data_IF_893669384141
#
_entry.id   IF_893669384141
#
_cell.length_a   1.000
_cell.length_b   1.000
_cell.length_c   1.000
_cell.angle_alpha   90.00
_cell.angle_beta   90.00
_cell.angle_gamma   90.00
#
_symmetry.space_group_name_H-M   'P 1'
#
loop_
_entity.id
_entity.type
_entity.pdbx_description
1 polymer ?
#
# COMPACT_ATOMS: atom_id res chain seq x y z
N UNK A 1 11.49 22.08 3.96
CA UNK A 1 11.03 21.32 5.47
C UNK A 1 12.26 20.58 5.62
N UNK A 2 12.42 20.56 6.89
CA UNK A 2 13.67 19.44 7.67
C UNK A 2 13.12 18.33 7.39
N UNK A 3 14.87 18.13 7.03
CA UNK A 3 14.91 16.41 6.67
C UNK A 3 14.60 15.63 7.92
N UNK A 4 13.82 14.48 7.67
CA UNK A 4 13.31 13.62 8.83
C UNK A 4 13.62 11.75 8.23
N UNK A 5 15.29 11.84 9.06
CA UNK A 5 15.94 10.53 9.06
C UNK A 5 14.97 9.24 8.94
N UNK A 6 14.47 9.00 9.87
CA UNK A 6 13.49 8.29 10.64
C UNK A 6 12.31 7.73 9.60
N UNK A 7 11.36 8.54 8.96
CA UNK A 7 10.47 8.70 7.81
C UNK A 7 12.02 7.60 6.48
N UNK A 8 13.18 8.85 6.62
CA UNK A 8 13.69 7.76 5.05
C UNK A 8 14.30 6.75 5.66
N UNK A 9 14.40 6.01 6.83
CA UNK A 9 14.83 4.85 7.34
C UNK A 9 13.47 3.66 6.74
N UNK A 10 12.42 4.35 7.19
CA UNK A 10 11.17 3.84 7.01
C UNK A 10 10.95 3.37 5.49
N UNK A 11 10.75 4.11 4.87
CA UNK A 11 10.87 4.46 3.14
C UNK A 11 11.58 3.37 2.75
N UNK A 12 12.63 2.95 3.07
CA UNK A 12 13.95 2.30 2.81
C UNK A 12 13.27 1.01 2.95
N UNK A 13 12.97 0.86 4.43
CA UNK A 13 12.87 -0.43 5.15
C UNK A 13 11.58 -1.49 4.03
N UNK A 14 9.95 -0.36 3.88
CA UNK A 14 9.10 -0.63 2.89
C UNK A 14 9.87 -1.23 1.20
N UNK A 15 10.55 -0.24 1.12
CA UNK A 15 11.46 -0.80 -0.26
C UNK A 15 11.87 -1.83 -0.69
N UNK A 16 13.09 -2.24 0.31
CA UNK A 16 13.28 -3.57 0.20
C UNK A 16 12.57 -4.55 0.77
N UNK A 17 11.62 -4.39 2.00
CA UNK A 17 10.69 -5.42 2.00
C UNK A 17 9.84 -6.48 0.72
N UNK A 18 9.54 -4.61 0.08
CA UNK A 18 8.54 -5.10 -1.43
C UNK A 18 9.66 -5.25 -2.33
N UNK A 19 11.16 -5.44 -2.12
CA UNK A 19 11.50 -5.46 -3.65
C UNK A 19 11.79 -4.67 -4.49
N UNK A 20 11.78 -3.30 -3.99
CA UNK A 20 11.46 -2.08 -5.54
C UNK A 20 12.55 -1.48 -5.24
N UNK A 21 12.75 -0.44 -4.81
CA UNK A 21 14.36 0.47 -5.05
C UNK A 21 14.93 0.40 -3.87
N UNK A 22 16.35 0.30 -4.17
CA UNK A 22 17.64 0.53 -3.25
C UNK A 22 17.53 1.80 -3.46
N UNK A 23 18.81 2.28 -2.10
CA UNK A 23 19.16 3.59 -2.08
C UNK A 23 18.00 4.84 -2.28
N UNK A 24 17.11 4.82 -1.46
CA UNK A 24 15.83 5.50 -1.35
C UNK A 24 16.58 7.32 -0.62
N UNK A 25 16.31 7.78 -1.44
CA UNK A 25 16.80 9.26 -0.84
C UNK A 25 15.50 10.35 -0.55
N UNK A 26 15.99 11.21 0.00
CA UNK A 26 14.66 12.86 0.51
C UNK A 26 14.20 13.11 -0.72
N UNK A 27 14.79 12.88 -2.19
CA UNK A 27 13.78 13.06 -3.00
C UNK A 27 13.20 12.64 -3.89
N UNK A 28 13.03 11.08 -3.31
CA UNK A 28 12.29 9.91 -3.85
C UNK A 28 10.78 9.85 -3.52
N UNK A 29 9.61 9.38 -4.34
CA UNK A 29 8.37 9.68 -4.44
C UNK A 29 7.91 8.73 -3.05
N UNK A 30 8.37 7.70 -2.43
CA UNK A 30 8.30 7.16 -0.93
C UNK A 30 8.71 7.83 -0.29
N UNK A 31 9.71 8.73 0.33
CA UNK A 31 10.13 9.39 1.44
C UNK A 31 8.87 10.51 1.33
N UNK A 32 8.71 11.41 -0.03
CA UNK A 32 7.46 12.50 -0.10
C UNK A 32 6.41 11.81 -0.10
N UNK A 33 5.95 10.55 -0.26
CA UNK A 33 4.41 9.96 0.59
C UNK A 33 4.65 9.98 1.90
N UNK A 34 5.23 9.28 2.58
CA UNK A 34 5.42 9.07 4.29
C UNK A 34 5.54 10.36 4.85
N UNK A 35 6.43 11.50 4.36
CA UNK A 35 6.74 12.63 5.11
C UNK A 35 5.80 13.48 6.05
N UNK A 36 4.45 13.63 5.34
CA UNK A 36 3.63 15.04 5.59
C UNK A 36 2.44 14.26 6.43
N UNK A 37 2.36 12.73 6.37
CA UNK A 37 0.89 11.94 7.09
C UNK A 37 1.76 10.78 7.81
N UNK A 38 2.93 11.20 8.30
CA UNK A 38 3.14 9.99 9.10
C UNK A 38 4.65 10.43 10.22
N UNK A 39 4.14 10.81 11.77
CA UNK A 39 4.72 11.53 12.51
C UNK A 39 5.79 10.48 13.20
N UNK A 40 6.88 11.04 13.71
CA UNK A 40 8.19 10.53 14.20
C UNK A 40 7.40 9.08 15.55
N UNK A 41 6.35 9.25 15.93
CA UNK A 41 5.63 8.53 16.92
C UNK A 41 5.00 7.05 16.31
N UNK A 42 4.32 7.60 15.16
CA UNK A 42 3.80 6.66 14.10
C UNK A 42 5.07 5.72 13.08
N UNK A 43 5.99 6.29 13.25
CA UNK A 43 7.49 6.09 12.43
C UNK A 43 8.05 4.84 13.28
N UNK A 44 7.93 5.14 14.31
CA UNK A 44 8.88 4.31 15.68
C UNK A 44 7.68 3.09 15.97
N UNK A 45 6.42 3.16 15.47
CA UNK A 45 5.62 1.47 15.74
C UNK A 45 5.74 1.10 14.28
N UNK A 46 5.41 2.16 13.43
CA UNK A 46 5.44 1.17 11.64
C UNK A 46 6.99 0.25 11.73
N UNK A 47 7.88 0.68 12.39
CA UNK A 47 9.27 0.04 12.04
C UNK A 47 9.02 -1.11 12.46
N UNK A 48 8.21 -1.39 13.34
CA UNK A 48 8.03 -2.54 14.38
C UNK A 48 6.99 -3.91 13.27
N UNK A 49 6.43 -3.11 12.33
CA UNK A 49 5.29 -4.39 10.95
C UNK A 49 6.70 -4.74 10.19
N UNK A 50 5.89 -5.56 9.66
CA UNK A 50 6.28 -6.46 7.79
C UNK A 50 5.07 -6.17 7.14
N UNK A 51 6.21 -6.22 6.03
CA UNK A 51 5.73 -6.70 4.67
C UNK A 51 4.46 -8.12 4.90
N UNK A 52 3.21 -7.64 4.67
CA UNK A 52 2.28 -8.78 4.88
C UNK A 52 1.79 -9.91 6.32
N UNK A 53 3.10 -9.46 6.94
CA UNK A 53 3.06 -10.60 7.82
C UNK A 53 2.02 -9.89 9.53
N UNK A 54 1.22 -10.56 9.53
CA UNK A 54 0.19 -10.16 10.35
C UNK A 54 0.72 -10.02 12.09
N UNK A 55 0.61 -8.79 12.93
CA UNK A 55 1.27 -8.73 14.39
C UNK A 55 -0.04 -8.11 15.41
N UNK A 56 -0.31 -9.04 16.16
CA UNK A 56 -1.06 -8.42 16.75
C UNK A 56 -0.61 -6.83 17.84
N UNK A 57 -0.94 -5.71 18.42
CA UNK A 57 -1.00 -4.86 18.87
C UNK A 57 0.03 -5.13 20.28
N UNK A 58 -0.21 -6.37 21.09
CA UNK A 58 0.53 -6.92 22.02
C UNK A 58 2.02 -7.72 21.58
N UNK A 59 2.38 -8.02 20.31
CA UNK A 59 3.34 -8.11 19.77
C UNK A 59 3.98 -6.88 19.04
N UNK A 60 3.39 -6.05 18.42
CA UNK A 60 4.01 -4.98 18.54
C UNK A 60 4.82 -4.23 19.55
N UNK A 61 3.79 -4.01 20.40
CA UNK A 61 3.92 -3.17 21.60
C UNK A 61 5.82 -4.10 22.60
N UNK A 62 5.71 -5.33 22.18
CA UNK A 62 6.78 -5.91 23.09
C UNK A 62 7.87 -5.62 22.23
N UNK A 63 7.73 -5.25 21.02
CA UNK A 63 9.03 -5.21 20.38
C UNK A 63 8.87 -3.76 20.03
N UNK A 64 8.67 -2.92 20.21
CA UNK A 64 8.68 -1.20 20.40
C UNK A 64 8.94 -1.38 21.80
N UNK A 65 8.52 -1.93 22.88
CA UNK A 65 9.33 -1.32 24.17
C UNK A 65 8.06 -0.18 24.55
N UNK A 66 7.42 -0.58 24.30
CA UNK A 66 5.73 0.15 24.47
C UNK A 66 4.92 -0.18 25.11
N UNK A 67 3.93 0.73 25.94
CA UNK A 67 2.75 0.10 26.38
C UNK A 67 1.82 -0.30 25.21
N UNK A 68 0.91 -1.58 25.61
CA UNK A 68 0.02 -1.62 24.72
C UNK A 68 -0.99 -0.30 24.10
N UNK A 69 -1.95 -0.30 24.66
CA UNK A 69 -2.64 1.44 24.79
C UNK A 69 -2.00 2.65 24.04
N UNK A 70 -0.53 2.59 24.21
CA UNK A 70 -0.29 3.66 22.97
C UNK A 70 0.74 2.82 22.06
N UNK A 71 0.56 1.74 21.67
CA UNK A 71 0.89 1.20 20.49
C UNK A 71 -0.58 1.16 19.53
N UNK A 72 -1.90 0.28 20.30
CA UNK A 72 -2.87 0.84 19.97
C UNK A 72 -3.16 2.04 18.96
N UNK A 73 -2.92 2.96 19.81
CA UNK A 73 -3.44 4.37 19.73
C UNK A 73 -2.96 4.88 17.91
N UNK A 74 -1.30 4.51 18.43
CA UNK A 74 -0.17 4.91 17.03
C UNK A 74 -0.61 3.88 15.94
N UNK A 75 -1.04 2.72 15.80
CA UNK A 75 -1.61 1.69 14.90
C UNK A 75 -3.01 1.91 14.03
N UNK A 76 -3.95 2.61 15.24
CA UNK A 76 -5.20 2.80 14.76
C UNK A 76 -4.69 4.60 14.16
N UNK A 77 -4.15 5.52 14.33
CA UNK A 77 -3.58 6.69 13.39
C UNK A 77 -3.12 5.98 12.19
N UNK A 78 -2.26 5.34 11.91
CA UNK A 78 -1.50 4.70 10.99
C UNK A 78 -2.45 4.10 10.23
N UNK A 79 -3.41 3.29 10.35
CA UNK A 79 -4.42 2.68 9.98
C UNK A 79 -5.64 3.81 9.00
N UNK A 80 -5.58 4.88 9.35
CA UNK A 80 -6.43 5.93 9.13
C UNK A 80 -5.72 6.80 7.73
N UNK A 81 -4.13 6.67 7.88
CA UNK A 81 -3.50 7.10 6.66
C UNK A 81 -3.79 6.43 5.76
N UNK A 82 -4.00 5.56 5.71
CA UNK A 82 -3.75 3.99 4.33
C UNK A 82 -2.53 3.65 4.85
N UNK A 83 -1.86 3.50 4.85
CA UNK A 83 0.01 3.04 5.22
C UNK A 83 0.16 1.71 5.77
N UNK A 84 -0.72 1.61 6.65
CA UNK A 84 -1.04 0.29 7.68
C UNK A 84 -2.68 -0.23 7.36
N UNK A 85 -2.39 -1.48 7.22
CA UNK A 85 -3.70 -1.96 7.15
C UNK A 85 -3.99 -3.50 8.38
N UNK A 86 -4.96 -3.18 8.34
CA UNK A 86 -5.32 -4.86 9.51
C UNK A 86 -6.35 -5.61 9.11
N UNK A 87 -6.55 -7.12 9.68
CA UNK A 87 -7.57 -8.22 9.77
C UNK A 87 -7.32 -8.84 10.76
N UNK A 88 -8.53 -9.39 10.57
CA UNK A 88 -8.54 -10.41 12.03
C UNK A 88 -8.58 -11.99 11.73
N UNK A 89 -7.73 -12.42 12.30
CA UNK A 89 -6.84 -13.63 12.41
C UNK A 89 -7.33 -14.04 13.52
N UNK A 90 -8.04 -15.49 13.74
CA UNK A 90 -8.57 -16.27 14.88
C UNK A 90 -9.13 -14.91 15.64
N UNK A 91 -10.42 -14.36 15.70
CA UNK A 91 -10.92 -13.13 16.40
C UNK A 91 -10.11 -11.95 16.77
N UNK A 92 -8.54 -12.07 16.74
CA UNK A 92 -7.97 -10.80 17.14
C UNK A 92 -7.30 -9.92 15.74
N UNK A 93 -7.41 -8.61 16.39
CA UNK A 93 -7.21 -7.69 14.84
C UNK A 93 -5.39 -7.35 15.08
N UNK A 94 -4.79 -8.24 13.43
CA UNK A 94 -3.78 -7.61 13.39
C UNK A 94 -3.23 -7.07 12.20
N UNK A 95 -1.74 -6.08 12.88
CA UNK A 95 -1.39 -5.27 11.70
C UNK A 95 -0.15 -5.74 10.78
N UNK A 96 -0.56 -4.63 9.86
CA UNK A 96 0.60 -5.20 8.68
C UNK A 96 0.59 -4.20 7.71
N UNK A 97 2.01 -3.78 6.90
CA UNK A 97 1.80 -2.57 5.69
C UNK A 97 2.24 -3.67 4.41
N UNK A 98 0.95 -3.34 3.23
CA UNK A 98 1.42 -4.04 1.87
C UNK A 98 2.60 -3.59 1.16
N UNK A 99 2.70 -3.94 -0.08
CA UNK A 99 4.20 -3.31 -1.09
C UNK A 99 3.55 -1.98 -0.65
N UNK A 100 4.18 -1.54 -1.84
CA UNK A 100 4.11 0.11 -2.41
C UNK A 100 2.74 0.22 -3.38
N UNK A 101 2.93 -0.51 -4.63
CA UNK A 101 1.91 -0.99 -5.49
C UNK A 101 1.95 -2.16 -5.95
N UNK A 102 0.10 -2.91 -5.91
CA UNK A 102 -0.49 -2.34 -5.17
C UNK A 102 -0.40 -2.57 -3.91
N UNK A 103 -0.59 -1.40 -2.95
CA UNK A 103 -1.18 -1.85 -1.69
C UNK A 103 -1.17 0.14 -0.85
N UNK A 104 -0.17 0.32 -0.44
CA UNK A 104 0.41 1.50 0.49
C UNK A 104 -0.46 2.60 -0.14
N UNK A 105 0.25 2.76 -1.49
CA UNK A 105 0.08 4.00 -2.20
C UNK A 105 -1.50 4.88 -2.14
N UNK A 106 -2.31 2.91 -2.90
CA UNK A 106 -3.57 3.09 -3.36
C UNK A 106 -4.51 3.44 -1.78
N UNK A 107 -3.71 3.01 -0.87
CA UNK A 107 -4.49 3.00 0.75
C UNK A 107 -4.42 4.49 1.36
N UNK A 108 -3.44 4.81 1.16
CA UNK A 108 -2.89 6.69 1.48
C UNK A 108 -4.13 7.06 0.19
N UNK A 109 -4.29 7.15 -0.62
CA UNK A 109 -4.70 7.96 -1.83
C UNK A 109 -6.59 7.89 -1.72
N UNK A 110 -6.42 6.51 -1.08
CA UNK A 110 -8.02 6.57 -0.94
C UNK A 110 -8.43 7.21 0.39
N UNK A 111 -7.92 8.26 1.13
CA UNK A 111 -8.34 9.16 2.25
C UNK A 111 -7.97 10.31 1.11
N UNK A 112 -9.51 11.14 1.04
CA UNK A 112 -9.96 11.81 0.13
C UNK A 112 -9.18 13.41 1.15
N UNK A 113 -9.37 13.81 2.36
CA UNK A 113 -9.14 14.61 3.31
C UNK A 113 -7.41 14.99 2.99
N UNK A 114 -6.89 14.04 3.57
CA UNK A 114 -5.30 13.53 3.62
C UNK A 114 -4.99 14.32 1.70
N UNK A 115 -5.23 13.70 0.68
CA UNK A 115 -4.53 14.30 -0.39
C UNK A 115 -5.23 15.53 -0.84
N UNK A 116 -6.48 16.02 -0.23
CA UNK A 116 -6.85 17.81 -0.29
C UNK A 116 -5.66 18.48 0.17
N UNK A 117 -5.23 18.03 1.71
CA UNK A 117 -4.57 18.48 2.86
C UNK A 117 -3.12 18.42 2.06
N UNK A 118 -2.65 17.39 1.44
CA UNK A 118 -1.14 17.23 1.22
C UNK A 118 -1.37 16.84 -0.49
N UNK A 119 -0.95 17.65 -1.55
CA UNK A 119 -1.11 17.31 -3.26
C UNK A 119 -0.12 16.83 -3.17
N UNK A 120 1.12 17.13 -2.67
CA UNK A 120 2.43 16.28 -2.95
C UNK A 120 1.94 14.67 -2.65
N UNK A 121 1.18 14.02 -2.44
CA UNK A 121 0.64 12.87 -2.17
C UNK A 121 0.71 12.21 -3.70
N UNK A 122 -0.48 13.11 -4.54
CA UNK A 122 -0.77 12.64 -5.79
C UNK A 122 0.45 12.72 -6.88
N UNK A 123 1.11 13.90 -7.05
CA UNK A 123 2.35 14.25 -7.40
C UNK A 123 3.63 12.83 -7.46
N UNK A 124 3.83 12.30 -5.80
CA UNK A 124 5.02 11.43 -6.04
C UNK A 124 4.18 10.48 -6.34
N UNK A 125 2.99 9.71 -5.88
CA UNK A 125 2.30 8.30 -6.89
C UNK A 125 2.81 8.38 -7.99
N UNK A 126 1.75 9.61 -8.97
CA UNK A 126 2.72 9.74 -10.33
C UNK A 126 3.97 9.61 -10.51
N UNK A 127 5.09 10.55 -10.03
CA UNK A 127 6.53 10.27 -10.03
C UNK A 127 7.09 8.38 -9.71
N UNK A 128 6.42 8.14 -8.93
CA UNK A 128 6.51 6.38 -8.52
C UNK A 128 6.40 5.76 -9.89
N UNK A 129 5.34 5.95 -10.44
CA UNK A 129 4.51 4.98 -11.44
C UNK A 129 5.36 5.45 -12.55
N UNK A 130 5.79 6.65 -12.71
CA UNK A 130 6.34 6.90 -14.04
C UNK A 130 8.16 6.14 -13.81
N UNK A 131 8.34 6.11 -12.94
CA UNK A 131 9.75 5.08 -12.49
C UNK A 131 9.37 3.44 -12.68
N UNK A 132 8.66 3.31 -12.69
CA UNK A 132 8.49 1.80 -12.49
C UNK A 132 8.92 1.21 -14.00
N UNK A 133 9.13 1.46 -15.08
CA UNK A 133 9.62 0.78 -16.20
C UNK A 133 11.10 0.52 -16.15
N UNK A 134 11.42 1.43 -15.48
CA UNK A 134 12.89 1.34 -15.42
C UNK A 134 13.28 0.73 -14.27
N UNK A 135 12.81 -0.34 -13.53
CA UNK A 135 13.30 -1.32 -12.14
C UNK A 135 12.47 -2.48 -12.97
N UNK A 136 11.35 -2.23 -13.83
CA UNK A 136 10.81 -3.85 -14.53
C UNK A 136 11.59 -4.30 -15.27
N UNK A 137 12.25 -3.39 -15.74
CA UNK A 137 13.45 -3.66 -17.16
C UNK A 137 14.28 -4.74 -17.53
N UNK A 138 15.07 -4.43 -15.72
CA UNK A 138 16.13 -5.59 -15.67
C UNK A 138 15.64 -7.07 -15.75
N UNK A 139 14.38 -7.11 -14.81
CA UNK A 139 13.43 -8.24 -14.35
C UNK A 139 13.03 -9.17 -15.54
N UNK A 140 12.20 -7.94 -16.51
CA UNK A 140 12.06 -8.13 -17.61
C UNK A 140 13.05 -9.05 -18.65
N UNK A 141 14.21 -8.76 -19.00
CA UNK A 141 15.83 -9.03 -19.42
C UNK A 141 16.34 -10.67 -18.85
N UNK A 142 16.04 -10.69 -17.77
CA UNK A 142 16.18 -11.66 -17.05
C UNK A 142 15.15 -12.84 -17.03
N UNK A 143 14.35 -13.48 -18.00
CA UNK A 143 13.50 -13.98 -18.48
C UNK A 143 12.43 -15.04 -17.14
N UNK A 144 12.94 -13.91 -16.16
CA UNK A 144 12.15 -14.19 -15.04
C UNK A 144 11.00 -14.25 -14.48
N UNK A 145 9.80 -14.50 -15.74
CA UNK A 145 8.30 -14.40 -16.01
C UNK A 145 7.49 -14.31 -14.92
N UNK A 146 7.68 -14.98 -14.10
CA UNK A 146 6.57 -15.38 -12.94
C UNK A 146 6.74 -14.69 -11.62
N UNK A 147 7.16 -13.12 -11.79
CA UNK A 147 7.03 -11.99 -10.80
C UNK A 147 6.02 -10.88 -11.53
N UNK A 148 5.56 -11.15 -12.24
CA UNK A 148 4.40 -9.64 -12.94
C UNK A 148 2.72 -10.27 -12.44
N UNK A 149 2.39 -9.42 -11.96
CA UNK A 149 1.09 -9.64 -11.54
C UNK A 149 0.03 -9.26 -12.67
N UNK A 150 0.37 -8.43 -13.75
CA UNK A 150 -0.53 -8.40 -15.22
C UNK A 150 0.56 -8.50 -15.98
N UNK A 151 0.20 -9.44 -17.02
CA UNK A 151 0.30 -9.85 -18.40
C UNK A 151 -0.16 -9.66 -19.38
N UNK A 152 0.36 -9.13 -20.83
CA UNK A 152 -0.51 -9.61 -21.63
C UNK A 152 -0.12 -10.94 -22.59
N UNK A 153 -1.04 -11.52 -22.54
CA UNK A 153 -0.41 -12.86 -23.07
C UNK A 153 -1.18 -12.80 -24.67
N UNK A 154 -0.55 -12.77 -26.05
CA UNK A 154 -0.58 -12.86 -27.02
C UNK A 154 -1.64 -14.23 -27.41
N UNK A 155 -2.67 -14.32 -27.55
CA UNK A 155 -3.29 -15.98 -27.92
C UNK A 155 -3.46 -15.76 -29.58
N UNK A 156 -2.98 -16.67 -30.14
CA UNK A 156 -2.91 -16.70 -31.57
C UNK A 156 -4.25 -17.86 -32.03
N UNK A 157 -4.81 -18.34 -31.24
CA UNK A 157 -6.40 -18.91 -31.38
C UNK A 157 -7.74 -17.84 -30.22
N UNK A 158 -8.90 -17.79 -30.56
CA UNK A 158 -9.69 -17.68 -29.63
C UNK A 158 -9.69 -18.69 -28.79
N UNK A 159 -9.82 -18.16 -27.36
CA UNK A 159 -9.49 -19.13 -26.59
C UNK A 159 -11.29 -19.19 -26.08
N UNK A 160 -12.11 -20.15 -26.24
CA UNK A 160 -13.24 -19.99 -25.27
C UNK A 160 -12.79 -19.94 -24.02
N UNK A 161 -13.07 -18.86 -23.78
CA UNK A 161 -13.24 -18.28 -22.26
C UNK A 161 -14.83 -18.36 -21.48
N UNK A 162 -14.91 -18.83 -20.64
CA UNK A 162 -16.47 -18.86 -19.81
C UNK A 162 -15.98 -17.97 -19.43
N UNK A 163 -15.22 -17.25 -19.14
CA UNK A 163 -15.44 -15.99 -18.25
C UNK A 163 -16.41 -14.90 -19.10
N UNK A 164 -17.37 -14.34 -18.82
CA UNK A 164 -18.00 -12.80 -19.75
C UNK A 164 -18.35 -12.56 -18.58
N UNK A 165 -18.59 -10.59 -19.57
CA UNK A 165 -18.80 -9.70 -18.73
C UNK A 165 -20.13 -10.34 -18.27
N UNK A 166 -20.48 -9.59 -16.75
CA UNK A 166 -21.55 -9.79 -16.04
C UNK A 166 -22.60 -8.72 -16.51
N UNK A 167 -23.90 -9.47 -16.90
CA UNK A 167 -24.77 -7.93 -17.67
C UNK A 167 -25.40 -7.74 -16.41
N UNK A 168 -26.10 -6.05 -16.83
CA UNK A 168 -26.47 -5.54 -15.88
C UNK A 168 -27.67 -6.01 -14.75
N UNK A 169 -28.11 -7.10 -15.34
CA UNK A 169 -29.17 -8.35 -14.11
C UNK A 169 -28.32 -8.49 -13.24
N UNK A 170 -27.00 -9.28 -13.68
CA UNK A 170 -26.32 -10.25 -13.17
C UNK A 170 -25.72 -9.41 -11.60
N UNK A 171 -25.15 -8.28 -12.40
CA UNK A 171 -24.36 -7.34 -11.27
C UNK A 171 -25.09 -6.22 -10.41
N UNK A 172 -26.66 -6.47 -10.63
CA UNK A 172 -28.13 -6.16 -9.62
C UNK A 172 -27.96 -7.27 -8.72
N UNK A 173 -27.98 -8.26 -9.22
CA UNK A 173 -27.93 -9.52 -8.08
C UNK A 173 -27.22 -9.86 -7.45
N UNK A 174 -25.87 -9.58 -7.54
CA UNK A 174 -24.66 -9.64 -6.91
C UNK A 174 -24.63 -8.39 -5.85
N UNK A 175 -25.28 -7.19 -6.13
CA UNK A 175 -25.06 -6.09 -5.52
C UNK A 175 -26.25 -6.35 -4.24
N UNK A 176 -27.61 -6.60 -4.72
CA UNK A 176 -28.38 -7.10 -3.85
C UNK A 176 -28.66 -8.60 -2.56
N UNK A 177 -27.85 -9.15 -3.31
CA UNK A 177 -26.88 -10.21 -2.37
C UNK A 177 -25.89 -10.23 -1.64
N UNK A 178 -25.33 -9.06 -1.43
CA UNK A 178 -24.28 -8.31 -0.65
C UNK A 178 -24.55 -8.00 0.58
N UNK A 179 -23.67 -8.57 1.83
CA UNK A 179 -23.85 -8.07 3.26
C UNK A 179 -23.56 -7.13 3.85
N UNK A 180 -22.77 -6.41 2.96
CA UNK A 180 -21.75 -4.94 3.12
C UNK A 180 -21.15 -4.09 1.66
N UNK A 181 -21.53 -3.30 1.35
CA UNK A 181 -20.94 -2.69 0.12
C UNK A 181 -19.96 -1.47 0.72
N UNK A 182 -19.07 -1.24 0.18
CA UNK A 182 -17.64 -0.58 -0.06
C UNK A 182 -17.24 0.30 -0.99
N UNK A 183 -17.76 1.91 -0.99
CA UNK A 183 -18.21 2.59 -2.22
C UNK A 183 -16.21 3.75 -1.62
N UNK A 184 -15.30 3.86 -2.46
CA UNK A 184 -14.42 4.22 -2.27
C UNK A 184 -13.85 5.30 -3.59
N UNK A 185 -13.60 6.28 -3.47
CA UNK A 185 -12.09 7.04 -5.08
C UNK A 185 -11.18 6.11 -5.48
N UNK A 186 -11.52 5.84 -6.45
CA UNK A 186 -10.43 5.33 -7.20
C UNK A 186 -9.33 5.86 -7.29
N UNK A 187 -8.08 5.38 -6.78
CA UNK A 187 -6.73 6.63 -6.31
C UNK A 187 -5.82 6.29 -7.52
N UNK A 188 -6.19 5.45 -8.81
CA UNK A 188 -5.37 6.01 -9.89
C UNK A 188 -5.79 7.22 -10.68
N UNK A 189 -7.48 7.49 -10.50
CA UNK A 189 -8.15 8.90 -10.76
C UNK A 189 -7.97 9.95 -10.47
N UNK A 190 -7.95 9.95 -8.95
CA UNK A 190 -7.70 11.01 -7.85
C UNK A 190 -6.19 11.33 -8.13
N UNK A 191 -4.71 10.45 -8.75
CA UNK A 191 -3.74 10.93 -8.52
C UNK A 191 -3.07 11.85 -10.00
N UNK A 192 -4.23 12.03 -11.10
CA UNK A 192 -4.28 12.74 -12.21
C UNK A 192 -4.67 14.16 -12.55
#
# INVERSE_FOLDING_TARGET
>A
MAKRPNILKLATKISLESMTYTGITYNDPEYKILEPIIDDEMCAIMMHLRLEANRTVEDVAKRAKQSVEYTQTQLDKLAKTGAVRYRYVDGKRCYFYPIWVPGIMEGILANREQCDKYPVLGESFEAYTRRRPEMLAPMLDSGKTGMFFMRVMPVMSAIENDTRTASYDELKTLIENATAISVGPCSCRRAR
#
